data_IF_049721163480
#
_entry.id   IF_049721163480
#
_cell.length_a   1.000
_cell.length_b   1.000
_cell.length_c   1.000
_cell.angle_alpha   90.00
_cell.angle_beta   90.00
_cell.angle_gamma   90.00
#
_symmetry.space_group_name_H-M   'P 1'
#
loop_
_entity.id
_entity.type
_entity.pdbx_description
1 polymer ?
#
# COMPACT_ATOMS: atom_id res chain seq x y z
N UNK A 1 50.75 -28.74 -51.08
CA UNK A 1 49.70 -29.15 -51.30
C UNK A 1 49.38 -29.57 -50.09
N UNK A 2 47.79 -28.94 -49.61
CA UNK A 2 47.13 -29.66 -48.45
C UNK A 2 47.69 -29.30 -46.92
N UNK A 3 47.56 -27.94 -46.34
CA UNK A 3 46.10 -27.86 -45.63
C UNK A 3 45.83 -28.39 -44.38
N UNK A 4 45.73 -28.52 -43.25
CA UNK A 4 44.42 -28.32 -42.55
C UNK A 4 45.61 -28.86 -40.59
N UNK A 5 44.86 -28.34 -39.76
CA UNK A 5 43.81 -27.12 -38.99
C UNK A 5 43.63 -26.99 -37.64
N UNK A 6 44.12 -25.64 -37.69
CA UNK A 6 43.37 -25.39 -36.00
C UNK A 6 42.84 -25.60 -35.07
N UNK A 7 42.94 -26.44 -34.10
CA UNK A 7 41.79 -26.82 -32.93
C UNK A 7 42.31 -26.10 -31.91
N UNK A 8 41.22 -25.09 -31.82
CA UNK A 8 40.93 -24.08 -30.55
C UNK A 8 40.48 -25.28 -29.32
N UNK A 9 40.97 -24.76 -28.37
CA UNK A 9 39.85 -24.73 -27.04
C UNK A 9 40.33 -24.48 -26.02
N UNK A 10 40.85 -23.38 -25.67
CA UNK A 10 41.19 -23.05 -23.83
C UNK A 10 39.89 -23.16 -22.75
N UNK A 11 40.07 -24.21 -21.85
CA UNK A 11 39.00 -24.26 -21.18
C UNK A 11 39.29 -23.51 -20.02
N UNK A 12 39.57 -22.55 -19.30
CA UNK A 12 39.36 -22.14 -18.14
C UNK A 12 38.42 -22.27 -17.17
N UNK A 13 39.06 -23.09 -16.37
CA UNK A 13 38.04 -23.58 -15.21
C UNK A 13 38.79 -23.34 -13.82
N UNK A 14 38.81 -21.94 -13.15
CA UNK A 14 39.04 -21.85 -12.20
C UNK A 14 38.34 -21.66 -11.23
N UNK A 15 38.18 -22.43 -10.39
CA UNK A 15 36.91 -22.36 -9.48
C UNK A 15 37.99 -22.48 -7.97
N UNK A 16 38.88 -21.06 -7.51
CA UNK A 16 38.63 -20.62 -6.32
C UNK A 16 37.24 -20.80 -5.03
N UNK A 17 37.32 -21.58 -4.06
CA UNK A 17 38.01 -20.92 -2.92
C UNK A 17 36.92 -20.63 -2.20
N UNK A 18 37.02 -21.33 -1.02
CA UNK A 18 36.12 -21.56 0.40
C UNK A 18 35.46 -20.13 0.47
N UNK A 19 34.73 -19.99 0.93
CA UNK A 19 34.19 -18.59 1.59
C UNK A 19 32.75 -19.28 2.69
N UNK A 20 33.38 -19.42 3.98
CA UNK A 20 32.89 -19.26 5.40
C UNK A 20 31.19 -18.89 5.26
N UNK A 21 30.39 -19.95 5.72
CA UNK A 21 29.19 -19.70 6.62
C UNK A 21 29.52 -18.81 7.35
N UNK A 22 28.53 -17.63 7.52
CA UNK A 22 28.96 -16.80 8.48
C UNK A 22 27.06 -16.95 8.63
N UNK A 23 26.76 -17.52 9.54
CA UNK A 23 25.33 -17.06 10.13
C UNK A 23 24.88 -15.34 10.09
N UNK A 24 24.22 -14.93 9.71
CA UNK A 24 24.11 -13.29 9.72
C UNK A 24 22.25 -13.98 10.20
N UNK A 25 21.96 -14.09 11.73
CA UNK A 25 20.93 -14.20 11.94
C UNK A 25 20.35 -12.34 12.00
N UNK A 26 20.12 -12.00 11.24
CA UNK A 26 19.79 -10.56 11.30
C UNK A 26 18.33 -10.63 12.26
N UNK A 27 18.22 -10.39 13.48
CA UNK A 27 16.94 -9.78 14.00
C UNK A 27 15.83 -9.17 13.00
N UNK A 28 14.88 -10.34 13.13
CA UNK A 28 13.51 -9.92 12.70
C UNK A 28 12.87 -9.11 14.17
N UNK A 29 13.38 -7.88 14.65
CA UNK A 29 12.75 -7.38 15.74
C UNK A 29 12.62 -6.19 15.51
N UNK A 30 11.79 -5.18 14.26
CA UNK A 30 11.90 -4.11 14.12
C UNK A 30 10.59 -3.52 13.50
N UNK A 31 9.69 -5.19 13.13
CA UNK A 31 8.47 -4.78 12.34
C UNK A 31 7.09 -4.14 13.32
N UNK A 32 6.91 -4.72 14.22
CA UNK A 32 6.10 -4.97 15.87
C UNK A 32 5.28 -3.59 15.97
N UNK A 33 6.23 -2.57 16.20
CA UNK A 33 5.28 -1.21 16.71
C UNK A 33 4.86 -0.35 14.61
N UNK A 34 5.21 -0.25 14.31
CA UNK A 34 4.98 0.29 12.84
C UNK A 34 3.76 -0.39 12.61
N UNK A 35 3.75 -2.06 12.59
CA UNK A 35 2.37 -2.36 12.71
C UNK A 35 1.16 -2.52 13.11
N UNK A 36 1.37 -1.94 14.49
CA UNK A 36 0.25 -1.61 15.90
C UNK A 36 -0.07 -0.02 15.54
N UNK A 37 1.24 0.48 15.25
CA UNK A 37 0.24 2.27 14.73
C UNK A 37 -0.43 2.30 13.37
N UNK A 38 -0.08 1.27 12.57
CA UNK A 38 -0.87 1.55 11.28
C UNK A 38 -2.09 0.42 11.22
N UNK A 39 -2.03 -0.54 12.44
CA UNK A 39 -3.19 -1.03 12.40
C UNK A 39 -4.50 -0.35 13.34
N UNK A 40 -4.08 0.77 14.26
CA UNK A 40 -5.14 1.63 15.09
C UNK A 40 -5.38 2.94 13.57
N UNK A 41 -4.46 3.73 12.76
CA UNK A 41 -5.17 4.51 12.06
C UNK A 41 -5.66 3.65 10.97
N UNK A 42 -6.02 2.21 10.25
CA UNK A 42 -6.87 1.74 9.69
C UNK A 42 -8.26 1.90 10.26
N UNK A 43 -8.27 0.93 11.88
CA UNK A 43 -9.52 0.94 12.51
C UNK A 43 -10.45 2.24 12.81
N UNK A 44 -9.60 3.44 12.60
CA UNK A 44 -9.74 4.71 13.16
C UNK A 44 -10.63 5.33 11.89
N UNK A 45 -9.89 5.18 10.84
CA UNK A 45 -10.54 5.25 9.09
C UNK A 45 -12.10 4.78 8.71
N UNK A 46 -11.91 3.35 9.49
CA UNK A 46 -12.92 2.26 9.15
C UNK A 46 -14.13 3.47 9.95
N UNK A 47 -13.47 3.32 11.46
CA UNK A 47 -14.65 4.24 12.15
C UNK A 47 -15.46 5.49 11.47
N UNK A 48 -14.58 6.61 11.34
CA UNK A 48 -15.21 7.55 10.42
C UNK A 48 -15.93 7.64 9.29
N UNK A 49 -15.30 6.49 8.29
CA UNK A 49 -15.92 6.11 7.42
C UNK A 49 -17.65 5.83 8.10
N UNK A 50 -17.62 5.09 8.73
CA UNK A 50 -18.93 4.01 9.55
C UNK A 50 -19.61 5.47 9.84
N UNK A 51 -18.91 6.38 10.47
CA UNK A 51 -19.81 7.68 11.39
C UNK A 51 -20.47 8.76 9.68
N UNK A 52 -19.57 8.61 8.66
CA UNK A 52 -19.29 9.86 7.60
C UNK A 52 -21.24 9.17 7.09
N UNK A 53 -21.08 7.75 6.99
CA UNK A 53 -22.14 7.17 6.17
C UNK A 53 -23.37 7.46 7.00
N UNK A 54 -23.33 6.59 8.21
CA UNK A 54 -24.32 7.14 9.25
C UNK A 54 -25.33 8.20 9.01
N UNK A 55 -24.15 9.93 8.65
CA UNK A 55 -24.76 11.25 8.97
C UNK A 55 -25.24 11.39 7.70
N UNK A 56 -25.03 10.53 7.06
CA UNK A 56 -25.80 10.71 5.21
C UNK A 56 -27.09 10.25 5.32
N UNK A 57 -27.75 11.15 4.60
CA UNK A 57 -29.14 10.64 4.10
C UNK A 57 -29.20 9.44 3.35
N UNK A 58 -28.75 9.20 2.47
CA UNK A 58 -28.39 7.73 1.79
C UNK A 58 -28.23 6.69 2.71
N UNK A 59 -27.34 6.99 3.53
CA UNK A 59 -27.09 5.17 4.33
C UNK A 59 -28.71 4.58 4.71
N UNK A 60 -29.76 5.12 4.60
CA UNK A 60 -31.07 3.96 4.84
C UNK A 60 -31.55 4.04 3.42
N UNK A 61 -30.88 4.15 2.17
CA UNK A 61 -31.40 3.50 1.04
C UNK A 61 -30.80 1.96 0.46
N UNK A 62 -29.59 2.70 0.88
CA UNK A 62 -28.57 1.56 0.09
C UNK A 62 -27.46 1.21 1.12
N UNK A 63 -27.87 0.06 2.43
CA UNK A 63 -26.73 0.23 3.24
C UNK A 63 -25.67 -0.51 3.09
N UNK A 64 -25.96 -1.82 2.35
CA UNK A 64 -24.97 -2.74 1.49
C UNK A 64 -23.80 -2.39 0.50
N UNK A 65 -24.28 -1.38 -0.64
CA UNK A 65 -23.85 -0.41 -1.29
C UNK A 65 -22.71 0.42 -0.66
N UNK A 66 -23.03 0.96 0.40
CA UNK A 66 -22.12 2.05 1.30
C UNK A 66 -21.36 1.58 1.89
N UNK A 67 -21.93 0.12 2.49
CA UNK A 67 -21.25 -0.89 3.31
C UNK A 67 -19.72 -1.10 2.42
N UNK A 68 -19.95 -1.45 1.03
CA UNK A 68 -18.73 -1.94 0.23
C UNK A 68 -18.20 -1.04 -0.05
N UNK A 69 -18.83 0.33 -0.09
CA UNK A 69 -17.66 1.04 -0.36
C UNK A 69 -16.59 1.41 0.83
N UNK A 70 -16.95 1.50 2.05
CA UNK A 70 -16.16 2.03 3.67
C UNK A 70 -15.19 0.66 3.42
N UNK A 71 -15.34 -0.64 3.40
CA UNK A 71 -14.27 -1.79 2.96
C UNK A 71 -13.54 -1.43 1.76
N UNK A 72 -14.00 -1.23 0.89
CA UNK A 72 -12.90 -0.60 -0.01
C UNK A 72 -11.86 0.12 -0.46
N UNK A 73 -12.56 1.38 0.25
CA UNK A 73 -11.72 2.48 0.90
C UNK A 73 -10.24 2.01 2.10
N UNK A 74 -11.35 1.47 3.05
CA UNK A 74 -10.22 1.06 4.09
C UNK A 74 -9.34 -0.24 3.48
N UNK A 75 -9.52 -1.12 2.93
CA UNK A 75 -8.73 -1.89 2.07
C UNK A 75 -7.79 -1.26 1.72
N UNK A 76 -7.95 -0.06 0.60
CA UNK A 76 -7.07 0.80 -0.07
C UNK A 76 -6.07 1.66 0.54
N UNK A 77 -6.40 2.12 1.94
CA UNK A 77 -5.57 2.95 2.95
C UNK A 77 -4.75 1.94 3.64
N UNK A 78 -5.35 0.93 4.01
CA UNK A 78 -4.36 -0.51 5.01
C UNK A 78 -3.18 -0.89 3.79
N UNK A 79 -3.49 -1.17 2.59
CA UNK A 79 -2.53 -1.42 1.28
C UNK A 79 -1.12 0.09 0.92
N UNK A 80 -1.69 1.06 1.26
CA UNK A 80 -1.00 2.11 0.50
C UNK A 80 -0.33 2.64 2.31
N UNK A 81 -0.73 1.85 3.46
CA UNK A 81 0.28 2.07 4.64
C UNK A 81 1.17 1.22 5.05
N UNK A 82 0.85 -0.24 4.86
CA UNK A 82 2.09 -1.40 4.13
C UNK A 82 2.87 -0.96 3.26
N UNK A 83 2.44 -0.71 2.03
CA UNK A 83 3.52 0.30 1.22
C UNK A 83 4.27 1.15 1.55
N UNK A 84 3.92 2.06 2.49
CA UNK A 84 4.55 3.02 2.82
C UNK A 84 5.93 2.79 3.90
N UNK A 85 5.62 1.53 5.04
CA UNK A 85 6.33 1.01 5.36
C UNK A 85 7.46 0.15 5.01
N UNK A 86 7.32 -0.57 3.87
CA UNK A 86 8.43 -1.77 2.65
C UNK A 86 9.09 -0.54 2.20
N UNK A 87 8.88 1.05 2.03
CA UNK A 87 8.84 1.97 1.23
C UNK A 87 8.88 2.15 -0.38
N UNK A 88 7.98 1.21 -0.61
CA UNK A 88 7.39 0.90 -1.83
C UNK A 88 6.54 2.10 -2.32
N UNK A 89 7.10 3.50 -3.11
CA UNK A 89 6.50 4.65 -3.49
C UNK A 89 4.96 4.31 -4.24
N UNK A 90 5.76 3.48 -5.53
CA UNK A 90 4.67 3.62 -6.60
C UNK A 90 3.60 2.64 -5.88
N UNK A 91 3.24 1.48 -5.41
CA UNK A 91 2.41 1.15 -4.86
C UNK A 91 1.75 1.67 -3.48
N UNK A 92 1.65 2.72 -2.87
CA UNK A 92 2.13 3.82 -1.56
C UNK A 92 0.79 4.69 -2.19
N UNK A 93 1.16 5.02 -3.55
CA UNK A 93 0.44 6.19 -4.67
C UNK A 93 -0.30 5.68 -5.09
N UNK A 94 -0.09 4.64 -5.46
CA UNK A 94 -0.96 3.75 -6.30
C UNK A 94 -2.48 3.45 -5.77
N UNK A 95 -2.45 2.50 -4.48
CA UNK A 95 -3.46 2.53 -3.65
C UNK A 95 -3.86 3.90 -3.13
N UNK A 96 -3.27 4.64 -2.70
CA UNK A 96 -3.89 5.98 -2.01
C UNK A 96 -4.51 6.73 -2.98
N UNK A 97 -3.83 6.95 -4.47
CA UNK A 97 -4.95 7.71 -5.19
C UNK A 97 -6.16 6.89 -5.54
N UNK A 98 -6.45 5.32 -5.30
CA UNK A 98 -7.59 4.64 -5.55
C UNK A 98 -8.39 5.16 -4.81
N UNK A 99 -8.06 4.88 -3.33
CA UNK A 99 -8.67 5.26 -1.73
C UNK A 99 -9.35 6.90 -1.68
N UNK A 100 -8.57 7.58 -2.61
CA UNK A 100 -9.03 9.18 -2.81
C UNK A 100 -10.03 9.08 -3.94
N UNK A 101 -9.97 8.67 -4.98
CA UNK A 101 -10.91 8.72 -6.08
C UNK A 101 -12.38 8.25 -5.20
N UNK A 102 -11.95 6.88 -4.85
CA UNK A 102 -13.20 6.15 -4.35
C UNK A 102 -14.01 7.32 -3.25
N UNK A 103 -13.44 7.91 -2.45
CA UNK A 103 -13.67 8.77 -1.23
C UNK A 103 -14.66 10.08 -1.86
N UNK A 104 -14.07 10.73 -2.96
CA UNK A 104 -14.46 12.04 -3.57
C UNK A 104 -15.47 11.41 -4.49
N UNK A 105 -15.57 10.61 -4.81
CA UNK A 105 -16.88 9.45 -5.43
C UNK A 105 -17.75 9.64 -4.57
N UNK A 106 -17.37 8.93 -3.64
CA UNK A 106 -18.91 8.76 -2.41
C UNK A 106 -19.23 10.14 -2.15
N UNK A 107 -18.21 11.21 -1.94
CA UNK A 107 -19.01 12.55 -0.84
C UNK A 107 -19.64 12.97 -1.97
N UNK A 108 -19.49 13.19 -3.55
CA UNK A 108 -19.98 13.77 -4.28
C UNK A 108 -21.33 12.98 -5.20
N UNK A 109 -21.36 11.88 -4.90
CA UNK A 109 -22.99 10.90 -4.76
C UNK A 109 -23.78 11.45 -3.56
N UNK A 110 -23.34 11.90 -2.25
CA UNK A 110 -23.85 12.23 -1.15
C UNK A 110 -23.74 11.07 -0.18
N UNK A 111 -23.17 9.59 -0.60
CA UNK A 111 -22.86 8.78 0.20
C UNK A 111 -22.07 8.64 1.82
N UNK A 112 -21.41 9.97 1.90
CA UNK A 112 -20.60 9.93 3.25
C UNK A 112 -21.09 11.54 3.15
N UNK A 113 -21.20 12.27 4.72
CA UNK A 113 -21.02 13.86 5.05
C UNK A 113 -19.59 14.18 4.54
N UNK A 114 -19.41 15.28 3.92
CA UNK A 114 -18.02 15.64 3.52
C UNK A 114 -17.27 16.42 5.10
N UNK A 115 -18.26 16.87 6.07
CA UNK A 115 -17.43 17.39 7.14
C UNK A 115 -17.11 16.52 8.13
N UNK A 116 -17.61 15.21 7.85
CA UNK A 116 -16.90 14.12 8.82
C UNK A 116 -16.01 13.54 8.46
N UNK A 117 -15.78 13.06 6.30
CA UNK A 117 -14.56 12.63 6.31
C UNK A 117 -13.37 13.29 6.06
N UNK A 118 -12.76 14.30 6.13
CA UNK A 118 -12.20 15.16 6.47
C UNK A 118 -10.96 14.72 7.23
N UNK A 119 -11.04 14.17 8.06
CA UNK A 119 -9.56 13.11 8.77
C UNK A 119 -9.24 12.18 7.71
N UNK A 120 -9.86 11.56 6.45
CA UNK A 120 -9.40 10.95 5.94
C UNK A 120 -8.78 11.41 4.61
N UNK A 121 -9.14 12.42 4.17
CA UNK A 121 -8.26 13.16 3.00
C UNK A 121 -7.29 13.67 4.06
N UNK A 122 -7.16 13.97 5.06
CA UNK A 122 -5.89 14.33 5.80
C UNK A 122 -4.87 12.94 5.92
N UNK A 123 -5.37 11.95 6.38
CA UNK A 123 -4.63 10.73 6.10
C UNK A 123 -4.00 10.77 4.84
N UNK A 124 -4.73 10.41 3.69
CA UNK A 124 -4.44 10.36 1.84
C UNK A 124 -3.43 11.47 1.50
N UNK A 125 -3.73 13.14 1.77
CA UNK A 125 -2.54 13.49 1.82
C UNK A 125 -1.03 13.64 1.90
N UNK A 126 -0.89 12.58 3.57
CA UNK A 126 0.45 12.44 4.15
C UNK A 126 0.78 11.69 3.63
N UNK A 127 0.40 10.56 2.66
CA UNK A 127 0.42 9.30 2.36
C UNK A 127 0.81 10.41 0.41
N UNK A 128 0.12 10.77 -0.10
CA UNK A 128 0.31 11.56 -1.09
C UNK A 128 0.88 13.44 -1.14
N UNK A 129 2.18 13.75 -0.41
CA UNK A 129 2.28 15.18 0.09
C UNK A 129 2.46 15.66 -1.05
N UNK A 130 2.27 15.53 -1.94
CA UNK A 130 2.47 16.52 -3.59
C UNK A 130 1.00 17.02 -4.55
N UNK A 131 0.01 16.23 -3.52
CA UNK A 131 -1.63 16.36 -4.14
C UNK A 131 -2.32 17.58 -3.20
N UNK A 132 -2.27 18.86 -3.85
CA UNK A 132 -2.77 19.97 -4.04
C UNK A 132 -4.80 19.10 -4.19
N UNK A 133 -5.79 19.07 -3.15
CA UNK A 133 -7.06 19.01 -3.55
C UNK A 133 -7.48 20.30 -4.07
#
# INVERSE_FOLDING_TARGET
MVIMRIGRLIRSLVLAGSVLMWMQTTSVQAGGESYALGYDVIGQAEKVLKQAAANSPKWHGKPDSVEREIYDITFLLEQACRAADTANDAAMKGSAYQALFLLQRAVARGDFDPGTVEPIFTLIRRLLPNVSV
#
